data_IF_379946053052
#
_entry.id   IF_379946053052
#
_cell.length_a   1.000
_cell.length_b   1.000
_cell.length_c   1.000
_cell.angle_alpha   90.00
_cell.angle_beta   90.00
_cell.angle_gamma   90.00
#
_symmetry.space_group_name_H-M   'P 1'
#
loop_
_entity.id
_entity.type
_entity.pdbx_description
1 polymer ?
#
# COMPACT_ATOMS: atom_id res chain seq x y z
N UNK A 1 -62.89 39.78 -41.42
CA UNK A 1 -61.24 40.12 -41.25
C UNK A 1 -60.51 40.45 -39.59
N UNK A 2 -60.97 40.92 -38.96
CA UNK A 2 -60.49 40.87 -37.60
C UNK A 2 -60.79 39.95 -36.57
N UNK A 3 -61.43 38.76 -36.99
CA UNK A 3 -61.72 37.72 -35.89
C UNK A 3 -60.57 36.38 -36.19
N UNK A 4 -60.17 36.67 -37.36
CA UNK A 4 -58.85 35.53 -37.99
C UNK A 4 -57.24 36.23 -37.31
N UNK A 5 -57.33 37.52 -37.30
CA UNK A 5 -55.70 38.21 -36.71
C UNK A 5 -55.80 37.83 -35.46
N UNK A 6 -56.98 38.10 -34.33
CA UNK A 6 -57.09 37.48 -33.11
C UNK A 6 -56.74 36.39 -33.01
N UNK A 7 -57.24 35.28 -33.48
CA UNK A 7 -56.81 33.83 -33.13
C UNK A 7 -55.64 33.25 -33.52
N UNK A 8 -55.00 33.97 -34.48
CA UNK A 8 -53.20 34.09 -34.50
C UNK A 8 -52.60 34.35 -33.73
N UNK A 9 -52.81 35.54 -33.00
CA UNK A 9 -52.17 35.94 -32.05
C UNK A 9 -52.36 35.03 -30.86
N UNK A 10 -53.45 34.96 -30.58
CA UNK A 10 -53.83 33.80 -29.11
C UNK A 10 -53.10 32.52 -29.37
N UNK A 11 -53.31 31.84 -30.59
CA UNK A 11 -52.52 30.71 -31.09
C UNK A 11 -50.96 30.44 -30.82
N UNK A 12 -50.53 32.06 -31.46
CA UNK A 12 -48.92 31.96 -31.36
C UNK A 12 -48.61 32.25 -29.82
N UNK A 13 -49.08 32.52 -28.92
CA UNK A 13 -48.97 33.01 -27.71
C UNK A 13 -49.54 31.74 -26.72
N UNK A 14 -50.17 31.06 -27.18
CA UNK A 14 -50.57 29.64 -26.41
C UNK A 14 -48.93 28.90 -27.03
N UNK A 15 -48.35 28.82 -28.08
CA UNK A 15 -47.28 28.13 -28.77
C UNK A 15 -46.07 28.78 -28.02
N UNK A 16 -46.08 30.02 -27.61
CA UNK A 16 -44.71 30.73 -27.07
C UNK A 16 -44.83 30.20 -25.64
N UNK A 17 -45.74 29.84 -24.82
CA UNK A 17 -46.25 29.79 -23.06
C UNK A 17 -46.11 28.24 -23.13
N UNK A 18 -46.05 27.04 -24.05
CA UNK A 18 -45.80 26.10 -24.18
C UNK A 18 -44.34 26.06 -24.41
N UNK A 19 -43.74 26.62 -25.16
CA UNK A 19 -42.09 26.77 -25.49
C UNK A 19 -41.53 26.24 -24.14
N UNK A 20 -41.73 27.55 -23.36
CA UNK A 20 -41.15 28.06 -21.93
C UNK A 20 -41.05 26.86 -20.98
N UNK A 21 -42.14 25.78 -20.89
CA UNK A 21 -41.93 24.62 -20.07
C UNK A 21 -41.19 23.28 -20.34
N UNK A 22 -40.61 23.36 -21.80
CA UNK A 22 -39.64 22.62 -22.50
C UNK A 22 -38.39 22.53 -22.05
N UNK A 23 -37.76 23.98 -21.28
CA UNK A 23 -36.32 24.14 -20.76
C UNK A 23 -35.73 23.30 -19.85
N UNK A 24 -36.47 22.51 -18.89
CA UNK A 24 -35.94 21.90 -17.85
C UNK A 24 -34.96 20.44 -18.23
N UNK A 25 -34.56 20.02 -19.37
CA UNK A 25 -33.74 18.88 -19.20
C UNK A 25 -32.88 19.06 -20.33
N UNK A 26 -31.91 20.10 -20.85
CA UNK A 26 -30.86 20.11 -20.78
C UNK A 26 -29.76 18.96 -20.76
N UNK A 27 -29.48 17.80 -21.69
CA UNK A 27 -29.02 16.70 -21.15
C UNK A 27 -27.46 17.17 -20.86
N UNK A 28 -26.93 16.66 -19.92
CA UNK A 28 -25.88 17.29 -18.96
C UNK A 28 -25.05 16.15 -18.81
N UNK A 29 -24.20 15.77 -19.13
CA UNK A 29 -22.95 14.69 -19.05
C UNK A 29 -22.66 14.17 -17.30
N UNK A 30 -23.61 15.02 -15.90
CA UNK A 30 -23.26 14.66 -15.05
C UNK A 30 -23.74 15.79 -14.06
N UNK A 31 -23.92 16.28 -12.78
CA UNK A 31 -24.19 16.78 -11.94
C UNK A 31 -23.35 18.23 -12.21
N UNK A 32 -24.09 19.25 -12.07
CA UNK A 32 -23.41 20.69 -11.98
C UNK A 32 -23.15 20.72 -10.55
N UNK A 33 -22.11 22.30 -10.44
CA UNK A 33 -21.77 22.47 -8.91
C UNK A 33 -22.94 22.54 -7.75
N UNK A 34 -23.82 23.57 -8.26
CA UNK A 34 -25.30 23.19 -7.51
C UNK A 34 -26.22 22.39 -7.68
N UNK A 35 -25.53 21.46 -8.17
CA UNK A 35 -26.47 20.19 -7.69
C UNK A 35 -25.85 19.24 -6.47
N UNK A 36 -24.68 19.20 -7.03
CA UNK A 36 -23.80 18.80 -5.72
C UNK A 36 -24.19 19.42 -4.68
N UNK A 37 -23.98 20.98 -4.52
CA UNK A 37 -24.22 21.35 -2.93
C UNK A 37 -25.49 21.33 -2.48
N UNK A 38 -26.71 21.28 -3.89
CA UNK A 38 -28.14 20.97 -3.09
C UNK A 38 -28.17 19.36 -2.26
N UNK A 39 -27.09 18.36 -2.87
CA UNK A 39 -27.03 17.46 -2.14
C UNK A 39 -26.93 17.04 -0.72
N UNK A 40 -26.04 18.02 0.09
CA UNK A 40 -26.03 18.05 1.31
C UNK A 40 -27.17 18.89 2.03
N UNK A 41 -28.43 19.46 1.39
CA UNK A 41 -29.47 19.75 2.27
C UNK A 41 -30.43 18.54 2.56
N UNK A 42 -31.36 19.64 3.40
CA UNK A 42 -32.47 18.81 4.66
C UNK A 42 -32.89 17.29 4.24
N UNK A 43 -32.60 17.51 2.73
CA UNK A 43 -33.10 15.80 2.26
C UNK A 43 -32.29 15.30 1.58
N UNK A 44 -31.08 14.76 1.94
CA UNK A 44 -30.10 14.26 1.77
C UNK A 44 -30.06 12.56 1.97
N UNK A 45 -31.10 12.64 0.95
CA UNK A 45 -31.39 10.62 0.91
C UNK A 45 -29.92 9.59 1.04
N UNK A 46 -29.03 10.08 0.40
CA UNK A 46 -27.99 9.39 0.38
C UNK A 46 -26.63 9.69 1.53
N UNK A 47 -27.23 10.26 2.09
CA UNK A 47 -26.23 10.29 3.50
C UNK A 47 -24.96 11.41 3.36
N UNK A 48 -24.50 12.29 2.12
CA UNK A 48 -23.25 12.36 1.62
C UNK A 48 -22.57 13.30 2.34
N UNK A 49 -21.47 13.81 2.70
CA UNK A 49 -20.88 14.25 3.53
C UNK A 49 -20.15 15.29 1.91
N UNK A 50 -20.42 16.63 2.31
CA UNK A 50 -19.51 17.72 1.56
C UNK A 50 -18.36 18.53 2.28
N UNK A 51 -17.39 18.79 2.02
CA UNK A 51 -16.18 18.94 2.85
C UNK A 51 -15.28 20.33 1.75
N UNK A 52 -15.03 20.75 2.16
CA UNK A 52 -13.74 21.65 1.32
C UNK A 52 -12.71 21.44 1.55
N UNK A 53 -12.02 21.00 0.42
CA UNK A 53 -10.24 20.62 0.80
C UNK A 53 -9.73 21.98 1.29
N UNK A 54 -9.23 22.25 2.51
CA UNK A 54 -7.93 22.84 3.22
C UNK A 54 -7.06 21.95 3.47
N UNK A 55 -6.35 22.68 3.37
CA UNK A 55 -4.57 22.46 4.09
C UNK A 55 -5.00 22.03 5.33
N UNK A 56 -5.67 22.12 6.34
CA UNK A 56 -5.97 21.70 7.34
C UNK A 56 -6.37 19.99 7.25
N UNK A 57 -7.77 19.66 6.53
CA UNK A 57 -8.15 18.62 5.67
C UNK A 57 -7.02 17.38 5.14
N UNK A 58 -6.25 18.40 4.30
CA UNK A 58 -5.13 17.57 3.72
C UNK A 58 -4.38 17.18 4.44
N UNK A 59 -3.85 17.39 5.47
CA UNK A 59 -2.84 17.51 6.54
C UNK A 59 -3.39 15.85 7.50
N UNK A 60 -4.38 16.31 7.97
CA UNK A 60 -5.54 15.16 9.03
C UNK A 60 -5.64 13.94 8.18
N UNK A 61 -5.70 14.23 7.12
CA UNK A 61 -6.30 12.16 6.20
C UNK A 61 -5.10 11.79 5.49
N UNK A 62 -3.97 13.02 5.15
CA UNK A 62 -2.61 12.15 5.45
C UNK A 62 -1.89 11.48 6.64
N UNK A 63 -2.33 11.89 7.82
CA UNK A 63 -1.95 11.41 9.05
C UNK A 63 -2.38 10.23 9.26
N UNK A 64 -3.78 10.38 8.97
CA UNK A 64 -4.45 8.70 9.31
C UNK A 64 -3.63 7.57 7.96
N UNK A 65 -3.23 7.96 7.24
CA UNK A 65 -2.42 7.21 6.06
C UNK A 65 -1.21 6.93 6.61
N UNK A 66 -0.73 7.41 7.17
CA UNK A 66 0.58 6.85 7.52
C UNK A 66 0.75 6.03 8.55
N UNK A 67 0.20 4.56 8.13
CA UNK A 67 0.88 3.34 8.66
C UNK A 67 2.29 3.31 8.92
N UNK A 68 2.92 3.88 10.19
CA UNK A 68 4.03 4.19 10.65
C UNK A 68 5.22 3.71 10.05
N UNK A 69 6.42 4.23 9.94
CA UNK A 69 7.47 3.63 9.28
C UNK A 69 7.92 2.32 9.38
N UNK A 70 9.13 1.68 9.17
CA UNK A 70 9.52 0.13 9.59
C UNK A 70 10.75 0.59 10.71
N UNK A 71 11.34 1.75 10.36
CA UNK A 71 12.36 1.76 11.64
C UNK A 71 11.68 1.91 12.50
N UNK A 72 10.63 2.98 12.88
CA UNK A 72 9.54 2.86 14.12
C UNK A 72 8.65 2.19 14.46
N UNK A 73 8.66 1.28 13.54
CA UNK A 73 7.67 -0.07 14.17
C UNK A 73 8.00 -0.86 14.23
N UNK A 74 9.29 -1.40 13.46
CA UNK A 74 9.74 -2.93 13.36
C UNK A 74 11.13 -2.41 14.47
N UNK A 75 12.00 -1.14 14.69
CA UNK A 75 12.76 -0.87 15.18
C UNK A 75 14.06 -1.38 14.68
N UNK A 76 15.10 -0.11 14.77
CA UNK A 76 16.64 -0.14 13.99
C UNK A 76 17.59 -1.16 14.70
N UNK A 77 16.90 -1.91 15.96
CA UNK A 77 17.72 -2.82 16.70
C UNK A 77 18.40 -3.64 16.63
N UNK A 78 19.73 -3.90 17.40
CA UNK A 78 20.50 -4.43 16.58
C UNK A 78 20.97 -5.90 16.98
N UNK A 79 21.84 -6.54 15.55
CA UNK A 79 22.51 -7.75 15.35
C UNK A 79 21.55 -9.25 16.10
N UNK A 80 21.02 -9.67 14.80
CA UNK A 80 20.65 -10.86 14.67
C UNK A 80 21.31 -11.78 15.09
N UNK A 81 21.21 -12.38 16.37
CA UNK A 81 22.06 -13.32 17.19
C UNK A 81 21.50 -14.99 16.65
N UNK A 82 22.22 -15.52 16.14
CA UNK A 82 22.03 -17.06 16.00
C UNK A 82 21.63 -17.23 16.97
N UNK A 83 19.88 -18.08 17.56
CA UNK A 83 20.27 -18.85 18.56
C UNK A 83 19.53 -19.84 17.74
N UNK A 84 20.10 -21.08 18.45
CA UNK A 84 19.79 -22.55 18.13
C UNK A 84 18.20 -22.97 18.44
N UNK A 85 17.23 -23.46 17.69
CA UNK A 85 16.08 -23.89 17.61
C UNK A 85 15.89 -25.02 17.48
N UNK A 86 14.50 -25.61 18.37
CA UNK A 86 14.35 -27.35 17.94
C UNK A 86 13.82 -27.83 16.43
N UNK A 87 14.94 -28.91 16.22
CA UNK A 87 14.67 -29.09 14.57
C UNK A 87 16.04 -28.42 14.45
N UNK A 88 16.77 -27.71 14.55
CA UNK A 88 18.09 -27.74 13.99
C UNK A 88 19.13 -28.30 13.83
N UNK A 89 19.65 -28.74 12.77
CA UNK A 89 21.22 -29.59 13.36
C UNK A 89 22.30 -29.32 13.23
N UNK A 90 23.01 -29.39 14.37
CA UNK A 90 24.52 -28.96 14.41
C UNK A 90 25.42 -29.53 14.37
N UNK A 91 26.99 -29.48 14.05
CA UNK A 91 27.85 -30.48 14.36
C UNK A 91 29.12 -29.81 14.86
N UNK A 92 29.62 -30.85 15.98
CA UNK A 92 30.19 -30.50 17.13
C UNK A 92 31.51 -31.62 16.67
N UNK A 93 32.57 -30.19 16.74
CA UNK A 93 34.09 -30.74 16.56
C UNK A 93 34.40 -30.41 17.91
N UNK A 94 35.38 -32.13 18.97
CA UNK A 94 35.86 -31.58 19.94
C UNK A 94 37.38 -32.11 19.84
N UNK A 95 38.45 -31.45 20.21
CA UNK A 95 40.22 -31.56 20.04
C UNK A 95 40.48 -31.76 21.65
N UNK A 96 41.41 -32.61 21.79
CA UNK A 96 42.09 -32.94 22.89
C UNK A 96 43.12 -33.18 22.73
N UNK A 97 43.62 -31.96 24.44
CA UNK A 97 45.21 -32.11 24.02
C UNK A 97 46.21 -33.65 24.56
N UNK A 98 47.28 -33.52 23.93
CA UNK A 98 48.45 -34.96 24.43
C UNK A 98 48.33 -35.29 26.00
N UNK A 99 48.23 -35.85 26.70
CA UNK A 99 47.65 -37.27 26.42
C UNK A 99 46.01 -37.47 26.04
N UNK A 100 45.77 -37.36 24.91
CA UNK A 100 44.21 -37.69 24.25
C UNK A 100 43.73 -38.92 24.79
N UNK A 101 43.09 -39.31 25.48
CA UNK A 101 42.52 -40.73 25.81
C UNK A 101 41.11 -41.04 25.35
N UNK A 102 40.19 -39.81 25.78
CA UNK A 102 38.59 -39.70 25.46
C UNK A 102 38.38 -39.90 24.40
N UNK A 103 38.41 -38.97 23.33
CA UNK A 103 38.29 -38.59 21.93
C UNK A 103 39.38 -38.81 21.34
N UNK A 104 40.15 -39.55 21.51
CA UNK A 104 41.15 -39.80 20.26
C UNK A 104 41.16 -41.35 19.93
N UNK A 105 40.63 -42.38 20.50
CA UNK A 105 40.87 -43.66 20.44
C UNK A 105 40.21 -44.91 19.60
N UNK A 106 39.05 -44.40 19.10
CA UNK A 106 38.44 -44.69 17.62
C UNK A 106 38.39 -44.29 16.26
N UNK A 107 39.01 -44.78 15.49
CA UNK A 107 38.69 -44.56 13.77
C UNK A 107 40.01 -43.69 13.64
N UNK A 108 41.08 -44.02 12.76
CA UNK A 108 41.99 -43.70 11.49
C UNK A 108 41.43 -43.01 10.51
N UNK A 109 41.52 -41.73 10.75
CA UNK A 109 40.81 -40.93 9.32
C UNK A 109 42.32 -40.09 8.90
N UNK A 110 42.77 -40.74 7.90
CA UNK A 110 43.83 -40.74 7.24
C UNK A 110 44.08 -39.50 6.68
N UNK A 111 43.71 -38.43 7.01
CA UNK A 111 43.31 -37.02 6.99
C UNK A 111 44.40 -35.94 8.07
N UNK A 112 44.15 -36.70 9.57
CA UNK A 112 44.96 -35.90 10.57
C UNK A 112 45.99 -35.66 10.03
N UNK A 113 47.08 -34.39 9.65
CA UNK A 113 48.34 -34.24 9.67
C UNK A 113 49.13 -34.55 10.72
N UNK A 114 50.28 -34.26 11.10
CA UNK A 114 51.58 -34.47 11.94
C UNK A 114 50.72 -33.64 13.02
N UNK A 115 49.70 -33.49 13.59
CA UNK A 115 49.20 -32.51 14.73
C UNK A 115 49.27 -34.06 16.00
N UNK A 116 49.80 -33.33 17.18
CA UNK A 116 49.35 -34.44 18.53
C UNK A 116 47.89 -34.13 19.06
N UNK A 117 47.04 -32.78 18.43
CA UNK A 117 46.10 -32.87 19.31
C UNK A 117 45.22 -33.74 18.01
N UNK A 118 44.40 -34.33 18.60
CA UNK A 118 43.32 -35.00 17.82
C UNK A 118 42.31 -34.81 17.70
N UNK A 119 41.22 -34.85 16.18
CA UNK A 119 40.04 -34.08 16.28
C UNK A 119 38.96 -35.27 16.60
N UNK A 120 37.74 -35.27 17.13
CA UNK A 120 36.36 -36.18 16.83
C UNK A 120 35.53 -35.38 16.45
N UNK A 121 35.05 -35.62 14.99
CA UNK A 121 33.45 -34.85 14.46
C UNK A 121 32.51 -35.77 15.08
N UNK A 122 31.64 -35.71 15.79
CA UNK A 122 30.10 -36.20 16.05
C UNK A 122 29.48 -36.40 14.85
N UNK A 123 28.91 -37.01 14.77
CA UNK A 123 27.80 -36.91 13.56
C UNK A 123 27.07 -36.03 13.66
N UNK A 124 26.00 -35.18 12.49
CA UNK A 124 25.04 -34.11 13.04
C UNK A 124 24.33 -34.56 14.05
N UNK A 125 24.16 -33.53 15.02
CA UNK A 125 22.98 -33.69 16.19
C UNK A 125 21.87 -32.68 15.66
N UNK A 126 20.92 -33.32 15.43
CA UNK A 126 19.06 -32.71 15.43
C UNK A 126 19.04 -32.36 17.30
N UNK A 127 18.37 -31.11 17.33
CA UNK A 127 18.20 -30.40 18.83
C UNK A 127 16.82 -31.41 18.81
N UNK A 128 16.52 -32.04 19.96
CA UNK A 128 15.14 -32.64 20.16
C UNK A 128 13.99 -31.86 20.96
N UNK A 129 13.10 -32.62 20.57
CA UNK A 129 11.73 -31.34 20.63
C UNK A 129 12.06 -31.05 22.24
N UNK A 130 12.88 -31.90 23.22
CA UNK A 130 12.87 -31.49 24.67
C UNK A 130 14.10 -30.22 24.63
N UNK A 131 14.25 -30.38 23.20
CA UNK A 131 15.42 -28.62 23.20
C UNK A 131 17.10 -29.17 23.18
N UNK A 132 17.21 -30.59 23.49
CA UNK A 132 18.70 -30.75 23.95
C UNK A 132 19.37 -31.53 23.02
N UNK A 133 20.67 -31.85 23.36
CA UNK A 133 21.37 -32.58 22.01
C UNK A 133 22.11 -33.52 23.11
N UNK A 134 22.52 -34.60 22.68
CA UNK A 134 23.24 -35.59 23.38
C UNK A 134 24.89 -35.44 23.02
N UNK A 135 25.49 -35.82 24.01
CA UNK A 135 26.76 -35.43 23.75
C UNK A 135 27.46 -36.26 24.83
N UNK A 136 28.30 -37.17 23.84
CA UNK A 136 29.39 -38.24 24.52
C UNK A 136 30.26 -37.58 25.86
N UNK A 137 29.90 -38.37 26.60
CA UNK A 137 30.26 -38.04 28.40
C UNK A 137 30.37 -36.86 28.79
N UNK A 138 29.89 -35.94 27.60
CA UNK A 138 29.17 -34.68 28.67
C UNK A 138 27.39 -34.76 29.30
N UNK A 139 27.21 -35.91 28.32
CA UNK A 139 25.55 -36.16 28.58
C UNK A 139 24.75 -35.17 27.82
N UNK A 140 23.12 -35.21 28.20
CA UNK A 140 22.56 -33.85 27.71
C UNK A 140 22.79 -32.75 28.11
N UNK A 141 22.83 -31.68 27.12
CA UNK A 141 23.02 -30.44 27.04
C UNK A 141 21.92 -29.61 26.60
N UNK A 142 21.25 -28.98 27.21
CA UNK A 142 20.45 -27.67 26.46
C UNK A 142 21.32 -27.15 25.12
N UNK A 143 20.20 -27.03 24.16
CA UNK A 143 20.72 -26.50 23.16
C UNK A 143 20.01 -25.22 22.55
N UNK A 144 18.72 -25.56 22.61
CA UNK A 144 17.75 -24.69 22.17
C UNK A 144 17.64 -23.27 22.98
N UNK A 145 17.21 -22.16 22.56
CA UNK A 145 17.43 -20.79 23.19
C UNK A 145 18.90 -20.62 22.97
N UNK A 146 20.24 -21.01 23.08
CA UNK A 146 21.45 -20.39 23.03
C UNK A 146 22.12 -20.50 21.53
N UNK A 147 23.27 -19.73 21.33
CA UNK A 147 24.07 -19.29 20.47
C UNK A 147 24.94 -20.38 20.47
N UNK A 148 25.21 -20.63 19.41
CA UNK A 148 26.64 -22.01 19.36
C UNK A 148 27.51 -21.55 20.10
N UNK A 149 28.55 -20.58 20.35
CA UNK A 149 29.13 -19.94 21.28
C UNK A 149 29.19 -20.17 23.01
N UNK A 150 27.94 -20.06 23.17
CA UNK A 150 26.91 -20.51 24.10
C UNK A 150 27.05 -21.77 24.06
N UNK A 151 26.64 -22.80 23.86
CA UNK A 151 26.82 -24.04 23.66
C UNK A 151 28.26 -25.17 23.87
N UNK A 152 29.16 -24.48 22.95
CA UNK A 152 30.27 -24.56 22.88
C UNK A 152 30.70 -24.08 24.67
N UNK A 153 30.77 -22.88 24.95
CA UNK A 153 31.57 -23.34 26.47
C UNK A 153 30.74 -23.89 27.10
N UNK A 154 29.76 -24.63 27.35
CA UNK A 154 29.11 -24.92 28.08
C UNK A 154 29.18 -27.11 27.61
N UNK A 155 29.57 -27.30 26.74
CA UNK A 155 30.13 -28.53 26.16
C UNK A 155 31.62 -28.76 27.12
N UNK A 156 32.35 -27.32 26.41
CA UNK A 156 33.85 -27.54 27.12
C UNK A 156 34.09 -27.63 28.91
N UNK A 157 33.24 -27.46 29.15
CA UNK A 157 32.79 -26.79 31.25
C UNK A 157 32.54 -28.46 31.06
N UNK A 158 31.51 -29.12 30.59
CA UNK A 158 31.65 -30.77 31.12
C UNK A 158 32.32 -31.25 30.24
N UNK A 159 33.11 -31.68 29.87
CA UNK A 159 34.08 -32.22 29.14
C UNK A 159 35.71 -31.50 30.09
N UNK A 160 35.81 -30.10 30.76
CA UNK A 160 36.88 -30.27 31.60
C UNK A 160 37.48 -31.04 32.30
N UNK A 161 36.69 -31.70 33.37
CA UNK A 161 37.01 -32.59 33.79
C UNK A 161 37.31 -34.40 34.20
N UNK A 162 37.19 -34.57 32.46
CA UNK A 162 36.49 -35.80 31.83
C UNK A 162 37.95 -35.83 31.05
N UNK A 163 38.23 -34.83 29.87
CA UNK A 163 38.98 -34.67 29.04
C UNK A 163 40.20 -33.92 29.38
N UNK A 164 41.24 -34.67 28.26
CA UNK A 164 42.42 -33.71 29.12
C UNK A 164 42.48 -32.34 28.01
N UNK A 165 42.49 -30.85 28.75
CA UNK A 165 42.10 -29.56 28.13
C UNK A 165 41.24 -29.63 26.32
N UNK A 166 39.92 -30.17 26.96
CA UNK A 166 39.28 -30.27 25.48
C UNK A 166 38.82 -28.86 24.78
N UNK A 167 39.23 -28.90 23.57
CA UNK A 167 38.75 -27.45 22.94
C UNK A 167 37.44 -28.02 21.87
N UNK A 168 36.17 -27.31 21.37
CA UNK A 168 34.98 -27.64 21.41
C UNK A 168 34.93 -26.38 20.13
N UNK A 169 33.89 -26.82 19.03
CA UNK A 169 33.54 -26.00 18.09
C UNK A 169 32.26 -26.75 17.59
N UNK A 170 31.39 -25.85 17.92
CA UNK A 170 30.19 -25.64 17.36
C UNK A 170 29.69 -25.14 16.08
N UNK A 171 28.64 -25.87 15.52
CA UNK A 171 28.61 -25.48 14.29
C UNK A 171 27.18 -25.48 13.90
N UNK A 172 26.40 -24.53 13.10
CA UNK A 172 24.96 -24.74 12.73
C UNK A 172 25.31 -25.27 11.32
N UNK A 173 24.89 -26.99 10.96
CA UNK A 173 24.91 -27.42 9.95
C UNK A 173 23.53 -27.12 9.29
N UNK A 174 22.45 -27.04 9.69
CA UNK A 174 21.07 -26.94 9.46
C UNK A 174 20.17 -25.74 10.32
N UNK A 175 20.50 -25.36 9.40
CA UNK A 175 18.74 -24.04 9.80
C UNK A 175 17.60 -24.30 9.66
N UNK A 176 16.58 -24.73 10.90
CA UNK A 176 15.00 -24.89 10.53
C UNK A 176 14.31 -24.00 11.61
N UNK A 177 14.83 -23.29 12.20
CA UNK A 177 14.12 -22.48 13.00
C UNK A 177 14.24 -20.79 12.32
N UNK A 178 15.58 -20.53 12.31
CA UNK A 178 16.22 -19.23 12.28
C UNK A 178 15.69 -18.41 10.77
N UNK A 179 14.86 -18.88 10.43
CA UNK A 179 14.49 -18.02 8.87
C UNK A 179 13.06 -16.81 8.90
N UNK A 180 13.35 -16.42 7.77
CA UNK A 180 11.88 -15.52 7.25
C UNK A 180 11.21 -15.95 5.73
N UNK A 181 9.45 -15.62 6.02
CA UNK A 181 9.42 -16.36 4.35
C UNK A 181 8.84 -15.16 3.89
N UNK A 182 9.17 -15.16 2.56
CA UNK A 182 9.71 -13.68 1.38
C UNK A 182 7.94 -14.54 0.44
N UNK A 183 6.90 -13.80 0.61
CA UNK A 183 6.32 -14.14 -0.79
C UNK A 183 5.29 -13.48 -1.37
N UNK A 184 4.54 -13.76 -1.96
CA UNK A 184 3.99 -12.34 -2.96
C UNK A 184 4.06 -12.41 -3.91
N UNK A 185 4.09 -10.85 -4.61
CA UNK A 185 4.79 -10.38 -6.28
C UNK A 185 6.01 -10.52 -6.35
N UNK A 186 6.64 -11.37 -6.18
CA UNK A 186 8.36 -11.46 -5.73
C UNK A 186 8.39 -13.06 -7.16
N UNK A 187 9.33 -12.90 -7.47
CA UNK A 187 9.86 -13.56 -8.50
C UNK A 187 10.15 -15.26 -8.68
N UNK A 188 10.22 -15.75 -6.75
CA UNK A 188 10.03 -17.03 -6.43
C UNK A 188 9.62 -16.73 -4.75
N UNK A 189 8.98 -17.13 -4.62
CA UNK A 189 8.56 -17.46 -2.96
C UNK A 189 9.33 -18.13 -2.19
N UNK A 190 10.30 -17.94 -1.12
CA UNK A 190 11.31 -18.44 -0.48
C UNK A 190 11.42 -18.95 0.79
N UNK A 191 11.83 -19.30 1.64
CA UNK A 191 12.50 -18.99 3.10
C UNK A 191 13.69 -18.46 3.21
N UNK A 192 14.17 -17.15 3.78
CA UNK A 192 15.69 -16.99 3.76
C UNK A 192 15.62 -17.17 4.73
N UNK A 193 17.00 -18.42 5.18
CA UNK A 193 17.81 -18.32 6.46
C UNK A 193 18.42 -17.20 7.13
N UNK A 194 18.02 -16.99 8.53
CA UNK A 194 19.08 -16.11 8.73
C UNK A 194 20.32 -16.36 9.27
N UNK A 195 21.15 -15.58 9.24
CA UNK A 195 22.45 -16.07 9.89
C UNK A 195 23.21 -15.20 10.76
N UNK A 196 24.19 -15.37 11.44
CA UNK A 196 25.09 -14.00 11.88
C UNK A 196 25.56 -12.55 11.41
N UNK A 197 25.26 -12.25 9.75
CA UNK A 197 24.97 -11.37 9.36
C UNK A 197 24.04 -10.56 9.54
N UNK A 198 22.72 -10.64 9.97
CA UNK A 198 21.81 -10.09 10.15
C UNK A 198 21.15 -9.05 8.73
N UNK A 199 20.91 -10.19 8.27
CA UNK A 199 20.09 -10.00 6.78
C UNK A 199 19.42 -8.89 6.83
N UNK A 200 18.31 -8.10 6.33
CA UNK A 200 17.85 -7.13 6.42
C UNK A 200 16.80 -7.08 5.04
N UNK A 201 15.53 -6.86 5.17
CA UNK A 201 14.57 -6.29 4.07
C UNK A 201 14.88 -6.40 2.65
N UNK A 202 15.72 -5.83 2.58
CA UNK A 202 16.31 -5.96 0.65
C UNK A 202 17.23 -7.13 0.65
N UNK A 203 17.63 -7.52 1.37
CA UNK A 203 18.26 -8.99 0.90
C UNK A 203 17.34 -9.81 0.88
N UNK A 204 16.00 -10.03 1.79
CA UNK A 204 15.15 -10.89 1.57
C UNK A 204 14.60 -11.30 0.30
N UNK A 205 14.33 -9.51 -0.29
CA UNK A 205 13.80 -9.73 -1.40
C UNK A 205 14.72 -9.94 -2.78
N UNK A 206 16.19 -10.01 -2.10
CA UNK A 206 16.72 -9.99 -3.67
C UNK A 206 17.13 -11.79 -3.61
N UNK A 207 17.09 -12.47 -2.57
CA UNK A 207 17.03 -13.95 -2.73
C UNK A 207 16.05 -14.17 -2.65
N UNK A 208 14.68 -13.66 -2.84
CA UNK A 208 13.03 -14.11 -3.66
C UNK A 208 14.09 -14.16 -5.12
N UNK A 209 14.70 -13.12 -5.51
CA UNK A 209 15.10 -12.47 -7.04
C UNK A 209 14.61 -11.59 -7.21
N UNK A 210 13.64 -10.53 -6.57
CA UNK A 210 13.02 -9.43 -6.67
C UNK A 210 11.82 -9.55 -7.20
N UNK A 211 11.01 -8.20 -7.25
CA UNK A 211 9.55 -8.43 -7.33
C UNK A 211 9.47 -8.02 -8.57
N UNK A 212 8.38 -8.55 -9.01
CA UNK A 212 7.93 -8.80 -10.95
C UNK A 212 7.93 -7.88 -11.22
N UNK A 213 6.44 -6.95 -10.58
CA UNK A 213 6.07 -5.73 -11.18
C UNK A 213 7.14 -4.75 -10.83
N UNK A 214 6.68 -3.37 -11.22
CA UNK A 214 7.41 -2.31 -11.37
C UNK A 214 7.61 -2.04 -9.98
N UNK A 215 8.74 -1.19 -9.29
CA UNK A 215 8.99 -0.95 -7.88
C UNK A 215 8.14 0.06 -7.38
N UNK A 216 7.13 1.03 -7.89
CA UNK A 216 6.65 2.08 -7.69
C UNK A 216 5.08 1.55 -8.06
N UNK A 217 5.04 0.21 -8.08
CA UNK A 217 3.48 -0.06 -7.55
C UNK A 217 3.21 -1.71 -6.79
N UNK A 218 4.78 -1.50 -6.11
CA UNK A 218 4.96 -2.63 -5.21
C UNK A 218 4.54 -1.83 -3.91
N UNK A 219 3.51 -2.67 -2.66
CA UNK A 219 3.99 -2.05 -1.21
C UNK A 219 4.43 -3.21 -0.63
N UNK A 220 5.73 -3.60 0.43
CA UNK A 220 6.46 -4.14 0.83
C UNK A 220 5.51 -4.14 2.66
N UNK A 221 4.81 -5.16 2.99
CA UNK A 221 4.40 -5.90 4.17
C UNK A 221 5.24 -6.57 4.70
N UNK A 222 5.48 -6.19 6.10
CA UNK A 222 6.24 -7.06 6.99
C UNK A 222 5.50 -7.39 8.08
N UNK A 223 5.36 -8.92 8.43
CA UNK A 223 4.59 -8.77 9.84
C UNK A 223 5.29 -10.03 10.64
N UNK A 224 5.65 -9.15 12.01
CA UNK A 224 6.50 -9.64 12.87
C UNK A 224 5.25 -10.00 14.19
N UNK A 225 5.22 -11.39 14.51
CA UNK A 225 4.38 -11.85 15.18
C UNK A 225 3.05 -10.82 15.07
N UNK A 226 2.26 -10.17 16.04
CA UNK A 226 1.08 -9.19 15.98
C UNK A 226 1.16 -8.05 15.10
N UNK A 227 2.64 -7.49 15.08
CA UNK A 227 2.95 -6.75 14.45
C UNK A 227 2.78 -6.51 12.75
N UNK A 228 1.95 -5.39 11.75
CA UNK A 228 2.00 -5.57 10.64
C UNK A 228 2.61 -3.97 10.28
N UNK A 229 3.33 -4.23 9.70
CA UNK A 229 3.67 -2.69 8.66
C UNK A 229 3.54 -3.24 7.21
N UNK A 230 3.26 -1.79 6.58
CA UNK A 230 3.63 -1.35 5.36
C UNK A 230 4.08 -0.42 4.73
N UNK A 231 4.86 -0.43 3.82
CA UNK A 231 5.55 0.80 3.02
C UNK A 231 5.92 0.10 1.64
N UNK A 232 5.35 1.48 0.72
CA UNK A 232 5.76 1.15 -0.81
C UNK A 232 7.13 1.13 -0.66
N UNK A 233 8.04 0.06 -2.13
CA UNK A 233 9.12 -0.68 -2.31
C UNK A 233 9.96 0.79 -2.60
N UNK A 234 9.56 1.21 -3.18
CA UNK A 234 9.89 2.26 -3.69
C UNK A 234 10.71 3.61 -2.47
N UNK A 235 9.98 3.72 -1.16
CA UNK A 235 10.29 4.42 0.01
C UNK A 235 11.00 3.72 0.35
N UNK A 236 11.11 2.23 0.46
CA UNK A 236 12.10 1.46 1.46
C UNK A 236 13.72 1.79 0.47
N UNK A 237 13.43 1.40 -0.63
CA UNK A 237 14.40 1.42 -1.63
C UNK A 237 15.56 3.00 -1.55
N UNK A 238 14.63 4.47 -1.28
CA UNK A 238 15.24 5.25 -1.23
C UNK A 238 15.82 5.82 -0.09
N UNK A 239 14.99 5.54 1.49
CA UNK A 239 15.37 5.48 2.43
C UNK A 239 16.45 4.48 3.16
N UNK A 240 17.53 4.34 3.34
CA UNK A 240 18.05 3.13 4.24
C UNK A 240 17.75 2.85 5.60
N UNK A 241 17.35 3.72 6.22
CA UNK A 241 16.37 3.90 7.54
C UNK A 241 15.53 2.68 7.49
N UNK A 242 14.32 2.72 6.58
CA UNK A 242 13.57 1.93 6.34
C UNK A 242 13.45 0.44 5.95
N UNK A 243 15.33 -0.31 5.37
CA UNK A 243 15.68 -1.64 5.33
C UNK A 243 16.04 -2.34 6.57
N UNK A 244 15.05 -2.13 7.44
CA UNK A 244 14.81 -2.78 9.06
C UNK A 244 16.07 -4.35 8.83
N UNK A 245 16.26 -4.62 10.12
CA UNK A 245 16.94 -6.28 10.03
C UNK A 245 15.64 -7.12 10.04
N UNK A 246 15.36 -8.32 9.95
CA UNK A 246 14.71 -8.71 9.86
C UNK A 246 14.85 -10.42 11.07
N UNK A 247 13.71 -10.55 11.78
CA UNK A 247 14.29 -11.57 12.20
C UNK A 247 13.18 -12.99 12.59
N UNK A 248 13.96 -14.08 13.26
CA UNK A 248 13.14 -15.39 12.78
C UNK A 248 11.64 -15.10 12.48
N UNK A 249 11.02 -16.00 12.25
CA UNK A 249 9.23 -15.63 11.53
C UNK A 249 8.55 -14.76 11.04
N UNK A 250 9.60 -13.29 10.55
CA UNK A 250 8.80 -12.73 10.24
C UNK A 250 8.46 -13.20 8.63
N UNK A 251 7.17 -12.65 8.49
CA UNK A 251 7.12 -12.60 7.02
C UNK A 251 6.84 -11.51 5.77
N UNK A 252 7.71 -11.70 4.96
CA UNK A 252 8.40 -10.39 3.90
C UNK A 252 7.05 -10.53 3.01
N UNK A 253 6.08 -9.55 2.56
CA UNK A 253 5.19 -10.25 1.57
C UNK A 253 5.22 -9.17 0.42
N UNK A 254 5.38 -9.16 -0.90
CA UNK A 254 5.05 -7.91 -1.72
C UNK A 254 4.15 -8.26 -2.17
N UNK A 255 3.23 -7.27 -2.46
CA UNK A 255 2.13 -6.67 -2.47
C UNK A 255 1.84 -6.11 -3.86
N UNK A 256 1.29 -6.42 -5.07
CA UNK A 256 1.07 -5.12 -6.39
C UNK A 256 -0.18 -4.87 -6.34
N UNK A 257 -0.06 -3.41 -6.20
CA UNK A 257 -0.96 -2.36 -5.92
C UNK A 257 -0.94 -1.78 -6.90
N UNK A 258 -1.58 -2.51 -8.23
CA UNK A 258 -2.41 -1.28 -9.09
C UNK A 258 -3.44 -0.05 -8.85
N UNK A 259 -2.52 0.51 -8.02
CA UNK A 259 -3.76 1.86 -7.90
C UNK A 259 -4.29 2.87 -8.81
N UNK A 260 -5.55 3.03 -8.77
CA UNK A 260 -6.28 3.68 -9.99
C UNK A 260 -7.25 4.93 -9.52
N UNK A 261 -7.75 6.06 -10.01
CA UNK A 261 -8.55 6.60 -9.72
C UNK A 261 -8.82 6.84 -10.95
N UNK A 262 -10.63 6.97 -11.04
CA UNK A 262 -11.52 7.36 -12.33
C UNK A 262 -11.61 8.91 -12.83
N UNK A 263 -11.39 9.51 -14.02
CA UNK A 263 -11.68 11.11 -14.54
C UNK A 263 -12.28 10.88 -14.65
N UNK A 264 -13.63 11.94 -14.48
CA UNK A 264 -14.66 12.12 -15.24
C UNK A 264 -15.39 13.62 -15.20
N UNK A 265 -16.21 13.92 -16.28
CA UNK A 265 -16.77 15.11 -16.61
C UNK A 265 -15.62 16.15 -17.42
N UNK A 266 -15.94 17.36 -17.45
CA UNK A 266 -15.04 18.52 -17.89
C UNK A 266 -13.80 18.45 -17.88
N UNK A 267 -12.69 17.72 -17.38
CA UNK A 267 -11.95 17.60 -17.76
C UNK A 267 -10.96 16.51 -19.09
N UNK A 268 -10.17 17.20 -19.26
CA UNK A 268 -9.47 17.17 -20.44
C UNK A 268 -9.22 15.34 -20.99
N UNK A 269 -10.16 14.27 -19.85
CA UNK A 269 -9.79 12.77 -20.37
C UNK A 269 -10.55 12.05 -19.88
N UNK A 270 -11.60 11.63 -19.62
CA UNK A 270 -12.84 10.66 -19.09
C UNK A 270 -12.03 9.02 -19.00
N UNK A 271 -11.38 8.37 -18.59
CA UNK A 271 -10.59 7.57 -17.84
C UNK A 271 -10.34 6.91 -16.78
N UNK A 272 -9.89 5.50 -16.91
CA UNK A 272 -9.08 4.95 -15.61
C UNK A 272 -7.66 5.17 -15.64
N UNK A 273 -7.37 5.89 -14.53
CA UNK A 273 -5.89 6.10 -14.74
C UNK A 273 -4.78 5.68 -13.29
N UNK A 274 -4.12 4.71 -13.93
CA UNK A 274 -3.05 3.97 -12.92
C UNK A 274 -2.55 5.36 -11.97
N UNK A 275 -1.87 4.82 -11.02
CA UNK A 275 -0.88 5.70 -10.30
C UNK A 275 -0.27 4.65 -9.52
N UNK A 276 0.66 4.89 -8.82
CA UNK A 276 2.38 4.68 -8.23
C UNK A 276 1.32 4.21 -6.24
N UNK A 277 2.43 2.85 -5.75
CA UNK A 277 1.46 3.02 -4.60
C UNK A 277 2.20 3.39 -3.78
N UNK A 278 3.21 4.83 -4.08
CA UNK A 278 3.59 5.53 -2.63
C UNK A 278 2.19 6.97 -3.17
N UNK A 279 0.99 6.66 -3.68
CA UNK A 279 0.06 7.58 -4.20
C UNK A 279 0.94 8.56 -5.05
N UNK A 280 -0.51 9.26 -5.60
CA UNK A 280 0.23 10.72 -6.31
C UNK A 280 -0.75 12.01 -5.22
N UNK A 281 -0.86 13.14 -5.49
CA UNK A 281 -1.31 14.36 -5.25
C UNK A 281 -3.05 14.81 -5.82
N UNK A 282 -3.74 15.46 -5.56
CA UNK A 282 -4.86 15.93 -6.55
C UNK A 282 -4.29 16.76 -7.90
N UNK A 283 -3.11 17.30 -7.72
CA UNK A 283 -2.48 18.07 -8.64
C UNK A 283 -2.73 17.15 -9.84
N UNK A 284 -1.24 16.55 -9.56
CA UNK A 284 -0.75 15.04 -10.39
C UNK A 284 -2.25 14.40 -11.22
N UNK A 285 -2.88 14.13 -10.30
CA UNK A 285 -4.02 13.14 -11.12
C UNK A 285 -5.02 14.25 -11.93
N UNK A 286 -4.97 15.79 -11.76
CA UNK A 286 -5.84 16.41 -12.46
C UNK A 286 -4.30 16.80 -13.90
N UNK A 287 -3.53 17.07 -13.54
CA UNK A 287 -2.55 16.81 -14.36
C UNK A 287 -2.45 15.61 -15.55
N UNK A 288 -2.73 14.44 -14.93
CA UNK A 288 -2.87 13.07 -15.40
C UNK A 288 -4.28 12.82 -16.34
N UNK A 289 -5.06 13.59 -15.91
CA UNK A 289 -6.58 13.72 -16.61
C UNK A 289 -6.70 14.56 -17.55
N UNK A 290 -5.38 15.48 -17.68
CA UNK A 290 -5.58 16.41 -19.06
C UNK A 290 -5.94 17.66 -18.73
N UNK A 291 -6.00 18.10 -17.45
CA UNK A 291 -6.44 19.28 -16.80
C UNK A 291 -7.79 19.58 -17.39
N UNK A 292 -8.37 20.87 -16.59
CA UNK A 292 -9.61 21.28 -16.82
C UNK A 292 -9.44 21.76 -18.34
N UNK A 293 -11.40 21.83 -19.18
CA UNK A 293 -11.40 22.08 -20.34
C UNK A 293 -11.79 23.44 -20.20
N UNK A 294 -10.78 24.38 -21.07
CA UNK A 294 -11.02 25.74 -20.46
C UNK A 294 -12.80 26.02 -20.82
N UNK A 295 -12.91 25.42 -22.37
CA UNK A 295 -14.64 25.93 -22.82
C UNK A 295 -15.40 25.38 -22.41
N UNK A 296 -15.54 24.23 -21.10
CA UNK A 296 -16.69 23.41 -20.70
C UNK A 296 -16.39 23.48 -19.45
N UNK A 297 -15.36 23.51 -18.32
CA UNK A 297 -15.30 23.02 -16.90
C UNK A 297 -16.06 24.12 -16.13
N UNK A 298 -16.27 24.15 -15.05
CA UNK A 298 -16.88 25.02 -14.32
C UNK A 298 -15.06 24.49 -12.96
N UNK A 299 -14.25 25.83 -12.77
CA UNK A 299 -12.99 25.74 -12.16
C UNK A 299 -13.57 26.25 -10.38
N UNK A 300 -14.74 26.30 -10.45
CA UNK A 300 -15.15 26.40 -8.75
C UNK A 300 -15.56 24.69 -8.30
N UNK A 301 -16.09 23.77 -9.31
CA UNK A 301 -16.81 22.71 -9.30
C UNK A 301 -16.05 21.18 -9.65
N UNK A 302 -14.30 21.21 -9.02
CA UNK A 302 -13.62 19.75 -9.06
C UNK A 302 -14.20 19.47 -7.55
N UNK A 303 -14.33 18.05 -7.90
CA UNK A 303 -14.99 16.94 -6.78
C UNK A 303 -14.13 15.61 -6.75
N UNK A 304 -14.03 15.25 -5.46
CA UNK A 304 -13.58 14.36 -5.39
C UNK A 304 -14.06 13.44 -4.39
N UNK A 305 -15.01 12.35 -5.10
CA UNK A 305 -16.02 11.09 -3.97
C UNK A 305 -14.98 10.31 -3.81
N UNK A 306 -15.04 10.06 -2.53
CA UNK A 306 -14.25 9.06 -1.89
C UNK A 306 -15.28 8.33 -0.56
N UNK A 307 -14.66 6.99 -0.33
CA UNK A 307 -15.18 6.38 0.56
C UNK A 307 -14.55 6.78 2.18
N UNK A 308 -14.62 7.52 2.89
CA UNK A 308 -13.77 7.24 4.02
C UNK A 308 -14.52 6.69 5.52
N UNK A 309 -13.56 6.32 6.61
CA UNK A 309 -13.54 5.77 7.60
C UNK A 309 -14.24 6.40 8.63
N UNK A 310 -15.61 6.30 9.36
CA UNK A 310 -16.51 6.71 9.85
C UNK A 310 -16.07 8.16 11.31
N UNK A 311 -14.50 7.52 11.87
CA UNK A 311 -13.62 8.56 12.22
C UNK A 311 -12.54 9.67 11.66
N UNK A 312 -12.71 9.26 10.53
CA UNK A 312 -11.62 10.03 9.57
C UNK A 312 -11.55 11.47 10.07
N UNK A 313 -13.05 12.48 9.64
CA UNK A 313 -12.90 13.75 9.94
C UNK A 313 -14.11 14.07 10.79
N UNK A 314 -14.47 15.30 11.79
CA UNK A 314 -15.48 15.56 12.27
C UNK A 314 -16.52 16.24 10.90
N UNK A 315 -16.99 15.42 10.94
CA UNK A 315 -18.51 15.13 10.03
C UNK A 315 -19.25 16.66 9.74
N UNK A 316 -19.50 17.71 9.21
CA UNK A 316 -20.16 18.71 9.24
C UNK A 316 -21.80 18.13 9.46
N UNK A 317 -22.55 17.04 8.98
CA UNK A 317 -23.64 16.86 9.19
C UNK A 317 -23.98 15.25 9.93
N UNK A 318 -24.44 15.64 10.86
CA UNK A 318 -25.05 14.41 11.80
C UNK A 318 -26.58 14.07 11.97
N UNK A 319 -26.80 12.99 11.85
CA UNK A 319 -26.34 11.84 12.20
C UNK A 319 -25.52 11.21 11.15
N UNK A 320 -24.46 10.67 11.24
CA UNK A 320 -23.11 10.28 9.62
C UNK A 320 -24.21 9.29 9.60
N UNK A 321 -24.27 8.98 8.25
CA UNK A 321 -24.66 7.85 7.64
C UNK A 321 -23.67 6.78 7.30
N UNK A 322 -23.18 5.64 7.23
CA UNK A 322 -22.63 5.11 6.68
C UNK A 322 -23.09 4.11 5.58
N UNK A 323 -22.04 3.23 4.62
CA UNK A 323 -22.71 2.48 3.77
C UNK A 323 -22.88 0.76 4.64
N UNK A 324 -23.04 0.42 3.75
CA UNK A 324 -23.50 -1.47 4.43
C UNK A 324 -21.97 -1.94 4.84
N UNK A 325 -20.58 -1.12 4.40
CA UNK A 325 -19.09 -1.72 4.89
C UNK A 325 -19.22 -0.82 5.60
N UNK A 326 -20.00 0.01 6.78
CA UNK A 326 -19.66 0.99 7.73
C UNK A 326 -18.64 2.55 7.09
N UNK A 327 -18.57 2.49 5.50
CA UNK A 327 -18.08 3.60 4.94
C UNK A 327 -18.66 5.36 5.18
N UNK A 328 -18.34 6.10 4.99
CA UNK A 328 -18.79 7.24 5.07
C UNK A 328 -18.73 8.01 3.41
N UNK A 329 -19.80 7.83 2.53
CA UNK A 329 -19.96 8.88 1.45
C UNK A 329 -19.50 10.13 1.97
N UNK A 330 -18.24 10.42 1.25
CA UNK A 330 -17.79 12.24 0.82
C UNK A 330 -17.65 12.59 -0.51
N UNK A 331 -18.04 13.94 -0.54
CA UNK A 331 -17.21 14.45 -1.75
C UNK A 331 -16.56 15.84 -1.15
N UNK A 332 -16.06 15.72 -1.65
CA UNK A 332 -14.15 16.74 -1.40
C UNK A 332 -14.71 17.67 -2.32
N UNK A 333 -14.35 19.24 -1.97
CA UNK A 333 -14.95 20.37 -2.70
C UNK A 333 -13.33 20.61 -3.44
N UNK A 334 -13.28 21.68 -4.45
CA UNK A 334 -11.98 22.12 -4.66
C UNK A 334 -12.39 23.00 -5.50
N UNK A 335 -12.08 24.46 -5.26
CA UNK A 335 -12.63 25.61 -5.98
C UNK A 335 -11.12 26.19 -6.74
N UNK A 336 -10.97 25.83 -8.22
CA UNK A 336 -9.43 26.05 -8.65
C UNK A 336 -9.45 27.59 -9.22
N UNK A 337 -10.61 28.32 -9.14
CA UNK A 337 -10.71 29.96 -9.31
C UNK A 337 -9.37 30.67 -8.03
N UNK A 338 -9.78 29.71 -6.99
CA UNK A 338 -8.86 30.26 -5.85
C UNK A 338 -7.01 29.92 -5.89
N UNK A 339 -6.36 31.21 -5.92
CA UNK A 339 -4.83 30.29 -6.63
C UNK A 339 -4.55 29.78 -5.23
N UNK A 340 -4.75 29.82 -3.91
CA UNK A 340 -4.52 29.29 -2.90
C UNK A 340 -4.88 27.70 -2.82
N UNK A 341 -5.67 27.19 -3.69
CA UNK A 341 -6.77 25.94 -4.11
C UNK A 341 -5.57 24.70 -4.65
N UNK A 342 -4.65 25.66 -5.39
CA UNK A 342 -3.62 24.91 -5.91
C UNK A 342 -2.27 24.38 -4.90
N UNK A 343 -1.75 25.23 -3.95
CA UNK A 343 -1.38 24.59 -2.75
C UNK A 343 -1.54 23.69 -1.98
N UNK A 344 -3.53 23.18 -2.04
CA UNK A 344 -4.24 22.47 -1.27
C UNK A 344 -4.19 21.30 -2.44
N UNK A 345 -4.13 21.56 -3.79
CA UNK A 345 -4.13 20.42 -4.14
C UNK A 345 -2.39 19.64 -4.29
N UNK A 346 -1.82 20.14 -4.11
CA UNK A 346 -0.18 19.27 -3.89
C UNK A 346 -0.27 19.10 -2.70
N UNK A 347 -0.73 18.74 -1.94
CA UNK A 347 -0.73 17.65 -0.38
C UNK A 347 -2.00 17.24 -0.15
N UNK A 348 -3.32 17.04 -0.69
CA UNK A 348 -4.51 16.40 -1.13
C UNK A 348 -4.22 15.19 -1.59
N UNK A 349 -3.70 13.73 -1.05
CA UNK A 349 -3.02 12.75 -1.70
C UNK A 349 -4.65 12.18 -2.26
N UNK A 350 -4.45 11.63 -3.33
CA UNK A 350 -5.95 10.92 -4.20
C UNK A 350 -5.34 9.35 -3.68
N UNK A 351 -6.46 8.88 -3.02
CA UNK A 351 -6.97 7.30 -2.74
C UNK A 351 -7.23 5.95 -3.94
N UNK A 352 -6.47 5.14 -3.63
CA UNK A 352 -7.28 4.06 -4.79
C UNK A 352 -9.01 3.91 -5.14
N UNK A 353 -9.29 4.09 -5.90
CA UNK A 353 -10.65 4.19 -6.66
C UNK A 353 -11.30 5.35 -6.32
N UNK A 354 -10.86 6.51 -5.91
CA UNK A 354 -11.14 7.95 -6.00
C UNK A 354 -11.87 7.91 -7.45
N UNK A 355 -12.99 9.18 -7.17
CA UNK A 355 -13.62 9.16 -8.36
C UNK A 355 -13.64 10.81 -8.66
N UNK A 356 -12.38 11.70 -9.50
CA UNK A 356 -11.85 12.45 -9.59
C UNK A 356 -13.43 13.24 -10.85
N UNK A 357 -13.92 14.15 -10.73
CA UNK A 357 -15.39 14.54 -11.20
C UNK A 357 -15.20 16.60 -11.67
N UNK A 358 -15.08 16.81 -12.77
CA UNK A 358 -15.08 18.35 -12.65
C UNK A 358 -16.28 18.41 -13.75
N UNK A 359 -16.96 19.24 -12.92
CA UNK A 359 -18.38 19.92 -13.22
C UNK A 359 -18.31 20.74 -14.53
N UNK A 360 -19.51 20.95 -15.39
CA UNK A 360 -19.43 22.07 -16.75
C UNK A 360 -19.83 23.16 -16.00
N UNK A 361 -19.18 24.07 -16.68
CA UNK A 361 -19.68 25.70 -16.72
C UNK A 361 -21.14 26.00 -17.02
N UNK A 362 -21.87 26.56 -16.36
CA UNK A 362 -23.09 27.00 -16.47
C UNK A 362 -23.27 27.50 -17.87
N UNK A 363 -22.31 28.54 -18.58
CA UNK A 363 -22.48 29.01 -19.71
C UNK A 363 -22.19 27.66 -20.88
N UNK A 364 -21.59 27.22 -20.78
CA UNK A 364 -21.02 25.56 -21.96
C UNK A 364 -22.66 25.01 -21.71
N UNK A 365 -23.55 24.95 -20.76
CA UNK A 365 -25.08 24.59 -20.90
C UNK A 365 -25.87 25.49 -22.16
N UNK A 366 -25.61 26.36 -21.94
CA UNK A 366 -26.40 27.90 -22.62
C UNK A 366 -26.03 27.62 -24.06
N UNK A 367 -24.81 27.03 -24.21
CA UNK A 367 -24.44 27.53 -25.42
C UNK A 367 -24.78 25.90 -26.35
N UNK A 368 -25.01 24.92 -25.43
CA UNK A 368 -25.31 23.20 -26.10
C UNK A 368 -26.98 24.02 -26.44
N UNK A 369 -27.63 24.17 -25.20
CA UNK A 369 -28.57 24.67 -25.47
C UNK A 369 -29.33 25.43 -26.99
N UNK A 370 -28.61 26.60 -27.15
CA UNK A 370 -28.23 27.52 -27.95
C UNK A 370 -28.43 26.46 -29.38
N UNK A 371 -26.92 25.82 -29.51
CA UNK A 371 -26.79 25.00 -30.72
C UNK A 371 -28.11 23.81 -30.71
N UNK A 372 -28.76 23.54 -30.14
CA UNK A 372 -29.90 22.62 -30.42
C UNK A 372 -31.01 23.63 -30.75
N UNK A 373 -30.99 24.99 -30.51
CA UNK A 373 -32.65 25.36 -30.37
C UNK A 373 -32.32 25.92 -32.26
N UNK A 374 -30.91 26.47 -32.29
CA UNK A 374 -30.46 26.71 -34.16
C UNK A 374 -30.79 25.93 -34.58
N UNK A 375 -30.38 24.42 -34.14
CA UNK A 375 -30.54 23.23 -35.36
C UNK A 375 -32.05 22.78 -35.89
N UNK A 376 -33.16 23.31 -34.94
CA UNK A 376 -34.04 22.79 -35.28
C UNK A 376 -34.44 24.16 -35.70
N UNK A 377 -33.94 25.50 -35.25
CA UNK A 377 -34.77 26.31 -35.91
C UNK A 377 -34.31 26.89 -37.88
N UNK A 378 -32.95 26.10 -37.74
CA UNK A 378 -32.27 26.88 -39.43
C UNK A 378 -33.59 25.80 -40.36
N UNK A 379 -33.85 24.90 -40.40
CA UNK A 379 -34.90 24.21 -41.36
C UNK A 379 -36.43 24.74 -41.51
N UNK A 380 -36.73 25.46 -40.38
CA UNK A 380 -37.96 26.08 -40.69
C UNK A 380 -37.97 27.80 -41.59
N UNK A 381 -36.55 28.18 -41.19
CA UNK A 381 -36.52 29.51 -41.65
C UNK A 381 -36.02 29.55 -43.23
N UNK A 382 -34.90 28.15 -43.89
CA UNK A 382 -34.90 28.04 -45.08
C UNK A 382 -36.27 27.45 -46.12
N UNK A 383 -37.12 26.75 -45.17
CA UNK A 383 -38.47 25.93 -45.48
C UNK A 383 -39.30 27.14 -45.83
N UNK A 384 -39.69 28.12 -44.72
CA UNK A 384 -40.55 29.66 -45.18
C UNK A 384 -39.94 30.65 -45.90
N UNK A 385 -38.63 30.18 -46.68
CA UNK A 385 -38.28 31.03 -48.05
C UNK A 385 -38.09 30.38 -49.07
N UNK A 386 -38.57 28.72 -49.22
CA UNK A 386 -39.03 28.03 -50.85
C UNK A 386 -40.44 27.95 -50.95
N UNK A 387 -41.35 28.59 -50.07
CA UNK A 387 -42.38 28.62 -50.11
C UNK A 387 -43.60 30.06 -50.33
N UNK A 388 -41.95 31.11 -50.77
CA UNK A 388 -42.60 31.96 -51.31
C UNK A 388 -42.29 32.43 -52.74
#
# INVERSE_FOLDING_TARGET
>A
MSRLSCSIYLAALVLGAASLNGCSSIPTSGPSSAQIDRASGAANPAGIQIVDVTDDIARKLYAERSTGDFSSTLGNGTLFQQQLGVGDTIEVSIWEAPPATLFGAAQGDAKAGTSNARVTVLPDQTIGGDGNIDVPFAGQIKAAGRTPGELQRDITARLKNIAHDPQVLVKLSRNETSYVTVVGDVASSNRMALTARGERLLDALAGAGGVKQPVDKITIQVTRGNTVASLPLETVIRDPRQNVPLHAGDVVTALFQPYSFMALGATGKNEEINFEAQGITLAQALARAGGLQDSRSDAQGVFIFRLEDAKALPWPISPVRTTADGKVPVVYRVNLRDPNSFFVAQSFMMDNKDLLYVSNAPIAEVQKFLNVVFSVAYPVITGVQTFK
#
